data_IF_323286132980
#
_entry.id   IF_323286132980
#
_cell.length_a   1.000
_cell.length_b   1.000
_cell.length_c   1.000
_cell.angle_alpha   90.00
_cell.angle_beta   90.00
_cell.angle_gamma   90.00
#
_symmetry.space_group_name_H-M   'P 1'
#
loop_
_entity.id
_entity.type
_entity.pdbx_description
1 polymer ?
#
# COMPACT_ATOMS: atom_id res chain seq x y z
N UNK A 1 -22.75 17.17 6.26
CA UNK A 1 -20.96 17.15 6.50
C UNK A 1 -20.22 17.26 5.28
N UNK A 2 -20.60 16.17 4.24
CA UNK A 2 -19.88 16.43 3.00
C UNK A 2 -20.00 17.59 2.03
N UNK A 3 -21.47 17.65 1.95
CA UNK A 3 -21.71 19.22 1.16
C UNK A 3 -20.86 20.81 1.93
N UNK A 4 -20.62 20.71 3.27
CA UNK A 4 -19.74 21.82 3.62
C UNK A 4 -18.42 21.81 3.41
N UNK A 5 -17.62 20.48 3.76
CA UNK A 5 -16.28 20.25 3.25
C UNK A 5 -15.91 20.46 1.41
N UNK A 6 -17.03 20.06 1.20
CA UNK A 6 -16.74 20.86 -0.75
C UNK A 6 -17.13 21.98 -0.43
N UNK A 7 -17.92 22.62 -0.39
CA UNK A 7 -17.94 24.21 -0.51
C UNK A 7 -16.73 25.13 0.03
N UNK A 8 -16.28 24.03 0.94
CA UNK A 8 -15.30 25.15 1.92
C UNK A 8 -13.82 24.42 1.06
N UNK A 9 -13.55 23.42 0.42
CA UNK A 9 -12.67 23.00 -0.80
C UNK A 9 -12.49 24.13 -1.66
N UNK A 10 -13.71 24.42 -2.44
CA UNK A 10 -13.32 25.01 -3.52
C UNK A 10 -13.13 26.89 -3.21
N UNK A 11 -13.66 27.09 -1.83
CA UNK A 11 -13.46 28.41 -1.44
C UNK A 11 -12.09 28.50 -1.02
N UNK A 12 -10.90 27.46 -0.61
CA UNK A 12 -10.00 27.43 -0.34
C UNK A 12 -9.31 27.59 -1.49
N UNK A 13 -9.25 26.64 -2.52
CA UNK A 13 -8.57 26.94 -3.75
C UNK A 13 -8.65 28.00 -4.52
N UNK A 14 -10.16 29.20 -4.08
CA UNK A 14 -9.74 30.06 -4.98
C UNK A 14 -9.56 31.62 -4.09
N UNK A 15 -9.40 31.34 -2.41
CA UNK A 15 -9.00 32.12 -2.03
C UNK A 15 -7.16 32.11 -2.04
N UNK A 16 -6.53 30.54 -2.01
CA UNK A 16 -5.11 30.11 -2.23
C UNK A 16 -4.37 30.95 -3.73
N UNK A 17 -5.81 30.61 -4.74
CA UNK A 17 -5.02 31.51 -6.18
C UNK A 17 -4.73 32.69 -6.02
N UNK A 18 -6.01 33.81 -5.21
CA UNK A 18 -5.79 35.01 -5.29
C UNK A 18 -4.76 35.11 -4.14
N UNK A 19 -4.54 34.93 -3.18
CA UNK A 19 -3.18 34.65 -2.26
C UNK A 19 -1.75 34.90 -2.97
N UNK A 20 -1.79 33.79 -4.24
CA UNK A 20 -0.60 33.60 -5.17
C UNK A 20 -0.60 34.49 -6.15
N UNK A 21 -1.86 35.11 -6.63
CA UNK A 21 -1.88 36.41 -7.84
C UNK A 21 -0.94 37.52 -6.71
N UNK A 22 -1.50 37.52 -5.74
CA UNK A 22 -1.45 38.97 -4.85
C UNK A 22 0.13 38.92 -4.38
N UNK A 23 0.75 38.17 -4.02
CA UNK A 23 2.14 37.99 -3.49
C UNK A 23 3.04 37.96 -5.13
N UNK A 24 2.31 37.90 -6.80
CA UNK A 24 2.98 37.68 -7.94
C UNK A 24 3.48 37.12 -7.93
N UNK A 25 3.13 35.80 -7.76
CA UNK A 25 3.62 34.32 -8.05
C UNK A 25 2.72 34.23 -9.10
N UNK A 26 2.08 34.20 -10.42
CA UNK A 26 1.06 33.84 -11.09
C UNK A 26 1.31 32.98 -12.04
N UNK A 27 2.33 32.02 -11.86
CA UNK A 27 1.90 30.31 -12.50
C UNK A 27 1.32 30.02 -11.43
N UNK A 28 1.60 30.13 -10.07
CA UNK A 28 0.65 28.93 -8.85
C UNK A 28 -0.70 29.57 -8.92
N UNK A 29 -1.05 30.24 -8.93
CA UNK A 29 -2.40 31.10 -9.06
C UNK A 29 -2.93 30.40 -10.08
N UNK A 30 -2.73 30.62 -11.13
CA UNK A 30 -3.20 30.03 -12.64
C UNK A 30 -4.04 28.57 -12.36
N UNK A 31 -2.47 27.72 -11.66
CA UNK A 31 -3.02 26.82 -11.89
C UNK A 31 -4.14 26.02 -10.47
N UNK A 32 -3.76 26.67 -9.45
CA UNK A 32 -4.48 26.71 -8.17
C UNK A 32 -6.29 26.93 -8.79
N UNK A 33 -6.20 28.43 -9.59
CA UNK A 33 -7.76 28.71 -9.72
C UNK A 33 -8.44 27.34 -11.10
N UNK A 34 -7.35 27.17 -11.87
CA UNK A 34 -7.77 25.79 -12.77
C UNK A 34 -8.46 24.86 -11.80
N UNK A 35 -7.95 24.27 -11.35
CA UNK A 35 -7.68 23.06 -10.21
C UNK A 35 -9.15 23.46 -9.58
N UNK A 36 -9.58 24.48 -8.99
CA UNK A 36 -11.09 25.06 -8.62
C UNK A 36 -11.51 25.46 -9.58
N UNK A 37 -11.83 25.64 -10.78
CA UNK A 37 -12.78 24.97 -11.70
C UNK A 37 -12.93 23.78 -11.85
N UNK A 38 -12.08 22.93 -11.87
CA UNK A 38 -12.26 21.51 -12.38
C UNK A 38 -13.16 20.67 -10.74
N UNK A 39 -12.48 21.47 -9.96
CA UNK A 39 -13.49 20.86 -8.46
C UNK A 39 -14.83 21.20 -8.50
N UNK A 40 -15.01 22.40 -8.98
CA UNK A 40 -16.40 22.87 -8.78
C UNK A 40 -17.18 21.97 -9.84
N UNK A 41 -16.48 21.68 -11.09
CA UNK A 41 -17.31 21.10 -12.32
C UNK A 41 -17.68 19.37 -11.75
N UNK A 42 -17.00 18.95 -10.96
CA UNK A 42 -16.65 17.56 -10.45
C UNK A 42 -18.21 17.31 -9.58
N UNK A 43 -18.92 18.53 -9.24
CA UNK A 43 -20.30 18.89 -8.25
C UNK A 43 -21.19 18.01 -9.00
N UNK A 44 -21.35 18.59 -10.40
CA UNK A 44 -22.28 18.18 -11.42
C UNK A 44 -22.40 16.83 -12.04
N UNK A 45 -21.22 16.20 -11.67
CA UNK A 45 -20.94 14.60 -12.24
C UNK A 45 -21.07 13.92 -11.35
N UNK A 46 -20.79 14.13 -10.30
CA UNK A 46 -20.69 13.07 -9.09
C UNK A 46 -22.25 13.65 -7.47
N UNK A 47 -23.15 14.39 -8.19
CA UNK A 47 -24.12 14.74 -7.25
C UNK A 47 -25.18 13.48 -7.28
N UNK A 48 -25.13 12.52 -8.25
CA UNK A 48 -26.07 11.50 -8.29
C UNK A 48 -25.65 9.87 -7.49
N UNK A 49 -23.95 9.99 -7.46
CA UNK A 49 -23.34 8.96 -6.86
C UNK A 49 -23.50 9.55 -5.19
N UNK A 50 -23.12 10.52 -4.68
CA UNK A 50 -23.22 10.57 -3.56
C UNK A 50 -24.08 10.43 -2.17
N UNK A 51 -25.27 10.14 -2.67
CA UNK A 51 -26.26 9.65 -1.63
C UNK A 51 -25.85 7.84 -1.60
N UNK A 52 -25.25 7.29 -2.14
CA UNK A 52 -25.13 5.78 -2.26
C UNK A 52 -23.70 6.05 -1.27
N UNK A 53 -22.30 7.31 -1.54
CA UNK A 53 -21.67 7.02 -0.88
C UNK A 53 -21.58 7.42 0.66
N UNK A 54 -22.63 8.39 1.05
CA UNK A 54 -23.42 8.49 2.62
C UNK A 54 -23.88 7.53 3.19
N UNK A 55 -24.34 6.58 2.60
CA UNK A 55 -24.99 4.88 3.22
C UNK A 55 -24.01 4.15 3.45
N UNK A 56 -22.84 3.97 2.87
CA UNK A 56 -21.63 3.48 2.80
C UNK A 56 -21.06 3.57 4.32
N UNK A 57 -20.55 4.79 4.10
CA UNK A 57 -20.02 5.62 5.02
C UNK A 57 -20.63 5.55 6.18
N UNK A 58 -22.28 5.85 6.22
CA UNK A 58 -22.85 5.57 7.88
C UNK A 58 -22.87 3.99 8.12
N UNK A 59 -22.88 3.30 7.74
CA UNK A 59 -22.64 1.91 7.44
C UNK A 59 -21.38 1.06 7.79
N UNK A 60 -20.44 2.19 7.81
CA UNK A 60 -19.01 1.79 7.53
C UNK A 60 -18.50 2.28 9.08
N UNK A 61 -19.12 3.22 9.25
CA UNK A 61 -18.94 4.07 10.55
C UNK A 61 -19.69 3.32 11.82
N UNK A 62 -21.15 3.08 11.64
CA UNK A 62 -21.94 2.54 12.72
C UNK A 62 -20.93 0.81 12.85
N UNK A 63 -20.53 0.06 12.03
CA UNK A 63 -20.10 -1.33 12.67
C UNK A 63 -18.66 -1.03 13.14
N UNK A 64 -18.10 0.19 12.34
CA UNK A 64 -16.45 0.51 13.04
C UNK A 64 -16.69 1.06 14.77
N UNK A 65 -17.60 1.77 15.45
CA UNK A 65 -17.95 1.89 16.07
C UNK A 65 -18.36 0.91 16.99
N UNK A 66 -19.40 -0.17 17.23
CA UNK A 66 -19.52 -0.88 17.10
C UNK A 66 -18.72 -2.28 17.78
N UNK A 67 -18.12 -2.62 16.50
CA UNK A 67 -16.49 -3.16 16.79
C UNK A 67 -15.28 -2.18 16.65
N UNK A 68 -14.67 -2.10 17.72
CA UNK A 68 -13.98 -0.96 18.07
C UNK A 68 -12.44 -1.73 17.99
N UNK A 69 -12.69 -3.43 17.89
CA UNK A 69 -11.10 -3.59 17.42
C UNK A 69 -11.07 -4.26 15.96
N UNK A 70 -11.88 -3.56 15.40
CA UNK A 70 -11.33 -2.98 13.69
C UNK A 70 -10.65 -1.85 14.02
N UNK A 71 -10.25 -0.99 15.01
CA UNK A 71 -9.44 0.20 15.06
C UNK A 71 -8.06 -0.15 15.73
N UNK A 72 -7.91 -1.06 16.57
CA UNK A 72 -7.27 -1.63 17.24
C UNK A 72 -6.30 -2.61 15.97
N UNK A 73 -7.05 -2.98 15.16
CA UNK A 73 -6.24 -3.97 14.08
C UNK A 73 -5.25 -3.22 13.07
N UNK A 74 -5.80 -2.04 12.82
CA UNK A 74 -5.01 -0.77 12.07
C UNK A 74 -4.20 -0.48 12.81
N UNK A 75 -4.54 0.09 14.13
CA UNK A 75 -3.50 0.44 14.76
C UNK A 75 -1.85 -0.71 15.23
N UNK A 76 -2.45 -1.59 15.78
CA UNK A 76 -1.42 -2.61 15.63
C UNK A 76 -0.64 -3.15 14.62
N UNK A 77 -1.07 -3.08 13.06
CA UNK A 77 -0.46 -3.37 11.93
C UNK A 77 0.62 -2.39 11.90
N UNK A 78 0.07 -1.13 12.13
CA UNK A 78 0.74 0.27 11.94
C UNK A 78 2.14 -0.23 12.97
N UNK A 79 1.89 -0.34 14.41
CA UNK A 79 2.92 -0.79 15.14
C UNK A 79 3.80 -1.80 14.89
N UNK A 80 3.49 -2.62 14.43
CA UNK A 80 3.97 -3.81 13.68
C UNK A 80 4.57 -3.42 12.43
N UNK A 81 4.58 -2.55 11.86
CA UNK A 81 4.80 -2.31 10.51
C UNK A 81 6.12 -1.26 10.72
N UNK A 82 6.58 -0.37 11.47
CA UNK A 82 7.09 0.48 12.55
C UNK A 82 8.35 -0.42 13.23
N UNK A 83 7.88 -1.12 13.70
CA UNK A 83 8.87 -1.87 14.40
C UNK A 83 9.64 -2.81 13.60
N UNK A 84 9.33 -3.71 12.68
CA UNK A 84 9.90 -4.22 11.30
C UNK A 84 10.62 -3.21 10.95
N UNK A 85 10.01 -2.01 10.46
CA UNK A 85 10.88 -1.02 9.38
C UNK A 85 12.47 -0.91 10.11
N UNK A 86 12.49 -0.81 11.67
CA UNK A 86 13.28 -0.51 12.18
C UNK A 86 14.48 -1.49 12.11
N UNK A 87 13.58 -2.82 12.25
CA UNK A 87 13.98 -3.66 13.07
C UNK A 87 15.14 -4.27 11.19
N UNK A 88 14.44 -3.78 9.75
CA UNK A 88 15.25 -3.91 8.75
C UNK A 88 16.11 -2.93 8.48
N UNK A 89 16.20 -1.48 8.87
CA UNK A 89 17.10 -0.91 9.19
C UNK A 89 18.45 -0.86 10.08
N UNK A 90 18.44 -1.57 10.76
CA UNK A 90 19.66 -1.98 11.59
C UNK A 90 19.56 -3.34 10.89
N UNK A 91 19.15 -4.21 10.05
CA UNK A 91 19.59 -5.41 9.67
C UNK A 91 20.58 -4.94 7.98
N UNK A 92 20.27 -3.83 7.75
CA UNK A 92 20.73 -3.42 6.43
C UNK A 92 21.91 -2.89 6.71
N UNK A 93 22.09 -1.70 8.08
CA UNK A 93 23.23 -1.37 8.34
C UNK A 93 24.00 -2.33 8.69
N UNK A 94 23.71 -3.54 9.42
CA UNK A 94 24.48 -4.53 9.71
C UNK A 94 25.37 -5.17 8.47
N UNK A 95 24.15 -5.68 7.56
CA UNK A 95 24.32 -5.86 6.30
C UNK A 95 26.23 -5.07 5.70
N UNK A 96 25.66 -4.00 5.63
CA UNK A 96 26.45 -2.97 4.69
C UNK A 96 27.82 -2.69 5.79
N UNK A 97 27.46 -3.23 7.36
CA UNK A 97 29.11 -3.21 7.57
C UNK A 97 30.07 -4.61 7.47
N UNK A 98 29.10 -5.40 7.62
CA UNK A 98 30.29 -6.85 7.63
C UNK A 98 30.56 -7.06 6.18
N UNK A 99 29.91 -6.65 4.79
CA UNK A 99 30.37 -7.24 3.48
C UNK A 99 30.80 -6.11 2.51
N UNK A 100 30.91 -4.83 3.45
CA UNK A 100 31.99 -3.82 2.45
C UNK A 100 33.45 -4.48 2.45
N UNK A 101 34.05 -4.74 3.01
CA UNK A 101 34.97 -5.46 3.30
C UNK A 101 35.77 -7.07 2.11
N UNK A 102 34.72 -7.38 1.71
CA UNK A 102 34.61 -8.51 0.58
C UNK A 102 34.43 -7.91 -0.52
N UNK A 103 34.96 -6.77 -1.15
CA UNK A 103 34.93 -6.29 -2.30
C UNK A 103 36.16 -7.15 -3.12
N UNK A 104 36.03 -7.83 -4.19
CA UNK A 104 36.55 -8.42 -4.96
C UNK A 104 37.09 -7.03 -6.34
N UNK A 105 38.37 -6.33 -6.37
CA UNK A 105 38.99 -5.26 -7.60
C UNK A 105 39.62 -6.29 -8.71
N UNK A 106 39.01 -6.47 -9.66
CA UNK A 106 39.65 -7.28 -10.95
C UNK A 106 40.59 -6.32 -11.90
N UNK A 107 40.04 -5.08 -12.20
CA UNK A 107 40.36 -4.02 -12.88
C UNK A 107 40.77 -3.08 -12.71
N UNK A 108 41.68 -1.89 -13.10
CA UNK A 108 42.19 -0.68 -13.29
C UNK A 108 41.25 0.58 -13.76
N UNK A 109 40.23 1.05 -13.45
CA UNK A 109 39.92 1.67 -14.98
C UNK A 109 40.60 2.71 -15.57
N UNK A 110 41.15 2.23 -16.94
CA UNK A 110 42.10 3.48 -17.52
C UNK A 110 41.85 4.87 -17.55
N UNK A 111 40.58 5.38 -17.04
CA UNK A 111 40.26 6.62 -17.02
C UNK A 111 40.37 7.33 -15.70
N UNK A 112 40.07 6.69 -14.78
CA UNK A 112 40.05 7.12 -13.25
C UNK A 112 41.44 6.56 -12.30
N UNK A 113 41.48 5.92 -13.13
CA UNK A 113 42.98 4.99 -12.36
C UNK A 113 42.68 4.30 -11.26
N UNK A 114 41.29 4.27 -10.31
CA UNK A 114 41.00 3.69 -10.20
C UNK A 114 40.38 1.76 -9.77
N UNK A 115 41.01 1.03 -8.92
CA UNK A 115 40.17 -0.27 -8.78
C UNK A 115 39.02 -0.12 -9.05
N UNK A 116 38.45 -0.95 -10.06
CA UNK A 116 36.94 -1.61 -9.98
C UNK A 116 36.53 -2.37 -9.44
N UNK A 117 35.82 -2.11 -8.02
CA UNK A 117 36.03 -3.19 -6.94
C UNK A 117 34.61 -3.51 -7.00
N UNK A 118 34.01 -4.83 -7.56
CA UNK A 118 32.15 -5.03 -7.45
C UNK A 118 32.37 -6.00 -6.12
N UNK A 119 31.13 -6.04 -5.27
CA UNK A 119 30.36 -6.62 -4.55
C UNK A 119 29.69 -7.29 -4.31
N UNK A 120 29.72 -8.67 -5.45
CA UNK A 120 28.53 -9.84 -5.53
C UNK A 120 27.58 -10.24 -4.14
N UNK A 121 28.50 -10.43 -3.20
CA UNK A 121 28.11 -10.76 -1.74
C UNK A 121 27.34 -9.47 -1.32
N UNK A 122 27.52 -8.03 -1.36
CA UNK A 122 26.76 -7.00 -1.01
C UNK A 122 25.16 -6.88 -1.31
N UNK A 123 25.81 -6.92 -2.80
CA UNK A 123 24.55 -6.71 -3.93
C UNK A 123 23.39 -7.94 -3.29
N UNK A 124 24.02 -9.05 -3.61
CA UNK A 124 23.01 -10.29 -3.36
C UNK A 124 21.97 -10.19 -2.01
N UNK A 125 22.50 -9.96 -1.18
CA UNK A 125 22.17 -9.55 0.11
C UNK A 125 21.30 -8.38 0.07
N UNK A 126 21.94 -7.31 -0.28
CA UNK A 126 20.47 -5.79 -0.18
C UNK A 126 19.37 -6.35 -1.15
N UNK A 127 19.72 -6.95 -2.14
CA UNK A 127 18.40 -7.68 -3.42
C UNK A 127 17.35 -8.21 -2.31
N UNK A 128 17.89 -9.41 -1.57
CA UNK A 128 16.86 -10.36 -0.83
C UNK A 128 16.35 -9.77 0.52
N UNK A 129 16.90 -8.17 1.20
CA UNK A 129 16.85 -7.11 2.15
C UNK A 129 15.26 -6.74 1.20
N UNK A 130 15.87 -6.02 0.39
CA UNK A 130 14.73 -5.30 -0.70
C UNK A 130 13.27 -6.11 -0.45
N UNK A 131 13.27 -6.78 -1.22
CA UNK A 131 12.42 -8.14 -1.40
C UNK A 131 11.75 -8.29 -0.33
N UNK A 132 12.46 -8.81 0.77
CA UNK A 132 11.83 -9.11 2.01
C UNK A 132 11.32 -7.83 2.73
N UNK A 133 11.56 -6.34 2.94
CA UNK A 133 11.22 -5.60 2.86
C UNK A 133 9.45 -5.05 2.48
N UNK A 134 9.38 -5.09 1.44
CA UNK A 134 8.42 -5.17 -0.03
C UNK A 134 7.44 -6.41 0.43
N UNK A 135 7.35 -7.36 0.63
CA UNK A 135 7.15 -8.98 1.26
C UNK A 135 6.89 -8.78 2.42
N UNK A 136 7.06 -8.76 3.15
CA UNK A 136 6.79 -8.97 4.52
C UNK A 136 5.49 -7.72 5.27
N UNK A 137 6.03 -6.11 4.40
CA UNK A 137 4.90 -5.00 4.60
C UNK A 137 3.60 -5.31 4.16
N UNK A 138 3.70 -5.97 2.74
CA UNK A 138 2.22 -6.42 1.91
C UNK A 138 2.12 -7.35 2.60
N UNK A 139 2.50 -8.40 3.43
CA UNK A 139 2.05 -9.37 4.37
C UNK A 139 1.24 -8.62 5.49
N UNK A 140 2.05 -7.79 5.97
CA UNK A 140 1.13 -6.94 7.03
C UNK A 140 -0.06 -6.23 6.91
N UNK A 141 0.19 -5.38 5.82
CA UNK A 141 -1.19 -4.62 4.84
C UNK A 141 -2.64 -5.69 4.68
N UNK A 142 -2.07 -7.09 4.40
CA UNK A 142 -3.15 -8.01 3.43
C UNK A 142 -3.94 -8.90 4.91
N UNK A 143 -3.03 -9.04 5.78
CA UNK A 143 -3.76 -9.79 7.09
C UNK A 143 -4.59 -8.87 7.89
N UNK A 144 -4.47 -7.24 7.31
CA UNK A 144 -4.91 -6.17 8.23
C UNK A 144 -6.58 -6.25 7.45
N UNK A 145 -5.96 -6.26 5.88
CA UNK A 145 -7.36 -6.12 5.15
C UNK A 145 -8.07 -7.35 5.17
N UNK A 146 -8.21 -8.55 5.38
CA UNK A 146 -8.64 -9.81 5.25
C UNK A 146 -9.12 -9.75 6.79
N UNK A 147 -8.77 -9.47 7.87
CA UNK A 147 -8.85 -9.49 9.23
C UNK A 147 -10.69 -8.35 9.36
N UNK A 148 -10.15 -7.48 8.59
CA UNK A 148 -11.37 -6.10 8.61
C UNK A 148 -12.68 -6.64 7.69
N UNK A 149 -12.18 -7.18 6.77
CA UNK A 149 -13.46 -7.93 5.80
C UNK A 149 -13.98 -9.23 6.58
N UNK A 150 -13.47 -9.83 7.32
CA UNK A 150 -13.78 -10.60 7.97
C UNK A 150 -14.51 -10.12 9.21
N UNK A 151 -14.43 -9.33 9.90
CA UNK A 151 -15.57 -8.34 11.25
C UNK A 151 -17.03 -8.06 9.99
N UNK A 152 -16.48 -7.66 9.04
CA UNK A 152 -17.53 -6.81 8.17
C UNK A 152 -18.55 -7.93 7.77
N UNK A 153 -18.32 -9.12 6.97
CA UNK A 153 -19.03 -11.09 6.69
C UNK A 153 -19.48 -10.92 8.05
N UNK A 154 -19.01 -10.89 9.07
CA UNK A 154 -19.39 -11.48 10.60
C UNK A 154 -20.76 -10.73 10.48
N UNK A 155 -20.55 -9.27 10.34
CA UNK A 155 -21.76 -8.23 10.67
C UNK A 155 -22.65 -8.60 9.62
N UNK A 156 -22.33 -8.42 8.66
CA UNK A 156 -23.25 -8.56 7.59
C UNK A 156 -24.32 -9.83 7.33
N UNK A 157 -23.61 -10.97 7.30
CA UNK A 157 -23.85 -12.08 7.35
C UNK A 157 -24.83 -13.39 8.64
N UNK A 158 -23.69 -12.50 9.93
CA UNK A 158 -23.91 -13.98 11.05
C UNK A 158 -24.45 -12.59 12.26
N UNK A 159 -24.58 -11.56 12.31
CA UNK A 159 -25.58 -10.51 13.11
C UNK A 159 -27.17 -10.89 13.46
N UNK A 160 -27.11 -11.10 15.06
CA UNK A 160 -28.49 -11.80 15.17
C UNK A 160 -28.85 -12.83 15.63
N UNK A 161 -27.96 -13.69 14.88
CA UNK A 161 -27.58 -15.12 14.88
C UNK A 161 -26.62 -15.48 16.16
N UNK A 162 -27.00 -16.77 16.99
CA UNK A 162 -26.02 -17.86 18.01
C UNK A 162 -24.66 -17.99 17.94
N UNK A 163 -24.34 -17.85 16.19
CA UNK A 163 -23.38 -17.54 15.68
C UNK A 163 -22.48 -16.59 16.02
N UNK A 164 -23.19 -15.28 16.10
CA UNK A 164 -21.98 -13.98 16.22
C UNK A 164 -21.81 -14.42 17.36
N UNK A 165 -19.98 -14.19 16.89
CA UNK A 165 -18.54 -14.60 17.87
C UNK A 165 -18.55 -13.38 19.27
N UNK A 166 -18.38 -13.80 20.43
CA UNK A 166 -18.08 -12.59 21.21
C UNK A 166 -16.92 -12.07 20.82
N UNK A 167 -15.85 -12.26 20.04
CA UNK A 167 -14.85 -11.35 19.91
C UNK A 167 -14.81 -11.09 18.02
N UNK A 168 -15.45 -11.18 16.91
CA UNK A 168 -15.40 -11.24 16.13
C UNK A 168 -14.11 -10.79 15.33
N UNK A 169 -13.53 -9.82 15.77
CA UNK A 169 -11.79 -9.07 15.57
C UNK A 169 -10.85 -10.24 15.79
N UNK A 170 -10.63 -10.49 16.84
CA UNK A 170 -9.70 -11.61 17.03
C UNK A 170 -10.14 -12.85 16.65
N UNK A 171 -11.59 -13.57 16.04
CA UNK A 171 -11.76 -14.66 15.80
C UNK A 171 -10.97 -14.31 14.38
N UNK A 172 -11.62 -13.20 12.94
CA UNK A 172 -11.29 -13.04 12.09
C UNK A 172 -9.40 -12.96 11.75
N UNK A 173 -9.20 -12.36 12.56
CA UNK A 173 -7.22 -12.61 12.50
C UNK A 173 -7.08 -14.05 12.96
N UNK A 174 -7.26 -14.79 13.71
CA UNK A 174 -6.75 -15.95 14.26
C UNK A 174 -6.75 -16.84 12.58
N UNK A 175 -8.49 -16.79 11.99
CA UNK A 175 -8.92 -17.34 10.28
C UNK A 175 -7.22 -16.70 10.04
N UNK A 176 -7.76 -15.30 9.39
CA UNK A 176 -6.21 -14.53 8.75
C UNK A 176 -5.05 -14.81 8.97
N UNK A 177 -4.55 -15.45 10.10
CA UNK A 177 -3.11 -16.01 10.46
C UNK A 177 -3.06 -17.21 10.16
N UNK A 178 -4.38 -18.44 10.05
CA UNK A 178 -3.78 -19.94 10.06
C UNK A 178 -4.44 -20.46 8.74
N UNK A 179 -5.79 -20.19 8.34
CA UNK A 179 -6.35 -20.82 7.40
C UNK A 179 -6.07 -19.78 5.83
N UNK A 180 -6.21 -18.95 6.39
CA UNK A 180 -5.75 -17.99 4.74
C UNK A 180 -4.70 -17.71 4.87
N UNK A 181 -3.84 -17.41 5.49
CA UNK A 181 -2.39 -17.43 5.64
C UNK A 181 -1.49 -17.70 4.56
N UNK A 182 -1.59 -19.04 3.97
CA UNK A 182 -0.82 -19.14 2.86
C UNK A 182 -1.29 -18.66 1.59
N UNK A 183 -2.72 -18.07 1.20
CA UNK A 183 -3.33 -17.32 0.25
C UNK A 183 -2.34 -15.44 0.22
N UNK A 184 -2.42 -15.07 1.57
CA UNK A 184 -2.26 -13.70 1.89
C UNK A 184 -0.82 -13.83 1.06
N UNK A 185 0.30 -14.55 1.68
CA UNK A 185 1.59 -14.02 1.41
C UNK A 185 1.68 -15.04 0.28
N UNK A 186 1.39 -15.51 -0.46
CA UNK A 186 0.90 -15.86 -1.55
C UNK A 186 0.68 -14.58 -2.69
N UNK A 187 -0.33 -13.87 -2.41
CA UNK A 187 -0.95 -12.82 -3.02
C UNK A 187 -0.01 -11.77 -3.11
N UNK A 188 0.54 -11.31 -2.09
CA UNK A 188 1.56 -10.54 -1.30
C UNK A 188 2.99 -10.82 -1.96
N UNK A 189 3.30 -12.14 -2.09
CA UNK A 189 4.63 -12.70 -2.95
C UNK A 189 4.45 -11.79 -4.47
N UNK A 190 3.64 -12.54 -5.13
CA UNK A 190 3.65 -11.32 -6.62
C UNK A 190 3.97 -10.00 -6.49
N UNK A 191 2.51 -9.21 -5.89
CA UNK A 191 3.23 -7.85 -5.45
C UNK A 191 4.49 -7.63 -5.01
N UNK A 192 5.11 -7.86 -4.44
CA UNK A 192 6.70 -7.85 -3.80
C UNK A 192 7.42 -7.91 -4.53
N UNK A 193 7.50 -9.43 -5.49
CA UNK A 193 8.61 -9.05 -6.62
C UNK A 193 8.19 -8.27 -7.70
N UNK A 194 7.00 -8.10 -8.39
CA UNK A 194 6.88 -6.68 -8.83
C UNK A 194 7.58 -5.00 -8.35
N UNK A 195 7.63 -5.29 -7.16
CA UNK A 195 7.87 -3.79 -6.38
C UNK A 195 9.75 -3.73 -6.35
N UNK A 196 10.07 -5.17 -6.04
CA UNK A 196 11.62 -5.16 -5.98
C UNK A 196 12.19 -5.02 -7.40
N UNK A 197 11.76 -5.85 -8.63
CA UNK A 197 12.10 -5.30 -9.87
C UNK A 197 11.96 -4.16 -10.15
N UNK A 198 11.12 -3.46 -9.59
CA UNK A 198 11.06 -1.76 -10.12
C UNK A 198 12.01 -0.85 -9.13
N UNK A 199 12.58 -1.75 -8.02
CA UNK A 199 13.40 -0.96 -7.15
C UNK A 199 14.65 -1.34 -8.04
N UNK A 200 15.05 -2.30 -8.58
CA UNK A 200 16.08 -2.70 -9.40
C UNK A 200 16.48 -1.40 -10.96
N UNK A 201 15.04 -1.56 -11.22
CA UNK A 201 15.22 -0.63 -12.82
C UNK A 201 15.15 0.59 -12.29
N UNK A 202 14.87 1.45 -11.14
CA UNK A 202 14.87 2.46 -11.12
C UNK A 202 16.22 3.32 -10.00
N UNK A 203 17.30 2.17 -9.52
CA UNK A 203 18.78 1.90 -9.32
C UNK A 203 19.54 1.81 -10.73
N UNK A 204 19.17 1.35 -11.82
CA UNK A 204 19.69 0.90 -12.98
C UNK A 204 19.96 2.39 -13.80
N UNK A 205 18.60 3.26 -13.86
CA UNK A 205 18.23 4.09 -14.61
C UNK A 205 19.21 5.20 -13.53
N UNK A 206 19.17 5.11 -12.19
CA UNK A 206 20.04 6.51 -11.86
C UNK A 206 21.33 5.95 -11.81
N UNK A 207 22.06 4.87 -12.20
CA UNK A 207 23.95 4.52 -12.51
C UNK A 207 23.71 4.46 -13.95
N UNK A 208 23.10 4.78 -14.89
CA UNK A 208 22.95 4.73 -16.25
C UNK A 208 23.71 6.58 -17.09
N UNK A 209 24.73 6.33 -17.30
CA UNK A 209 25.02 7.59 -18.28
C UNK A 209 24.21 8.01 -19.39
N UNK A 210 24.01 6.56 -19.73
CA UNK A 210 23.31 6.79 -21.33
C UNK A 210 21.63 7.50 -21.21
N UNK A 211 21.66 8.57 -21.81
CA UNK A 211 19.59 8.83 -21.47
C UNK A 211 18.84 7.79 -22.28
N UNK A 212 19.67 6.92 -23.09
CA UNK A 212 18.52 6.05 -23.91
C UNK A 212 18.19 5.20 -22.57
N UNK A 213 19.58 4.53 -22.19
CA UNK A 213 19.15 3.48 -21.17
C UNK A 213 17.97 4.00 -20.10
N UNK A 214 18.33 5.46 -19.49
CA UNK A 214 17.77 5.95 -18.40
C UNK A 214 16.50 5.75 -18.78
N UNK A 215 15.77 6.20 -20.36
CA UNK A 215 14.30 6.28 -20.35
C UNK A 215 13.90 4.90 -20.71
N UNK A 216 14.74 3.58 -21.31
CA UNK A 216 13.99 2.39 -21.38
C UNK A 216 13.83 1.87 -19.99
N UNK A 217 14.46 2.10 -19.26
CA UNK A 217 14.36 1.45 -17.99
C UNK A 217 12.97 2.06 -17.06
N UNK A 218 12.62 3.71 -17.59
CA UNK A 218 11.47 4.26 -16.87
C UNK A 218 10.53 3.71 -17.16
N UNK A 219 10.28 3.50 -19.13
CA UNK A 219 9.08 3.11 -19.56
C UNK A 219 9.12 1.35 -19.06
N UNK A 220 10.32 1.17 -18.63
CA UNK A 220 9.72 -0.34 -18.49
C UNK A 220 9.17 -0.04 -16.49
N UNK A 221 9.58 0.56 -15.79
CA UNK A 221 8.71 1.31 -14.28
C UNK A 221 7.28 1.41 -14.91
N UNK A 222 6.92 2.19 -15.58
CA UNK A 222 5.51 2.54 -16.19
C UNK A 222 4.53 1.45 -16.05
N UNK A 223 5.51 0.61 -17.28
CA UNK A 223 4.66 -0.76 -17.31
C UNK A 223 4.51 -1.63 -16.30
N UNK A 224 5.16 -1.77 -15.38
CA UNK A 224 5.48 -2.53 -14.29
C UNK A 224 4.39 -2.34 -12.91
N UNK A 225 4.26 -0.19 -13.02
CA UNK A 225 3.16 0.61 -12.13
C UNK A 225 1.58 -0.32 -12.47
N UNK A 226 1.08 -0.17 -13.62
CA UNK A 226 0.55 -0.56 -14.50
C UNK A 226 -0.02 -2.07 -14.05
N UNK A 227 1.09 -2.88 -14.13
CA UNK A 227 0.76 -4.26 -13.67
C UNK A 227 1.07 -4.28 -12.23
N UNK A 228 1.24 -3.56 -11.52
CA UNK A 228 1.17 -3.40 -10.01
C UNK A 228 -0.15 -3.03 -9.38
N UNK A 229 -0.76 -2.30 -9.91
CA UNK A 229 -2.10 -1.57 -9.88
C UNK A 229 -3.63 -2.86 -10.47
N UNK A 230 -3.20 -3.54 -11.28
CA UNK A 230 -3.74 -4.45 -11.62
C UNK A 230 -3.48 -5.78 -10.58
N UNK A 231 -2.86 -6.07 -10.27
CA UNK A 231 -2.28 -7.15 -9.80
C UNK A 231 -3.18 -7.15 -8.16
N UNK A 232 -3.15 -5.48 -7.84
CA UNK A 232 -3.49 -4.76 -6.19
C UNK A 232 -4.62 -4.65 -6.36
N UNK A 233 -5.39 -4.44 -7.91
CA UNK A 233 -7.19 -4.62 -7.89
C UNK A 233 -7.67 -6.20 -7.65
N UNK A 234 -7.21 -6.59 -8.11
CA UNK A 234 -7.38 -8.52 -7.82
C UNK A 234 -7.60 -9.23 -6.56
N UNK A 235 -6.16 -8.88 -6.58
CA UNK A 235 -5.52 -9.36 -4.55
C UNK A 235 -6.54 -8.39 -3.87
N UNK A 236 -7.62 -7.47 -4.14
CA UNK A 236 -7.91 -6.53 -2.92
C UNK A 236 -9.70 -7.42 -3.14
N UNK A 237 -9.67 -7.68 -4.20
CA UNK A 237 -11.57 -8.97 -4.05
C UNK A 237 -10.85 -10.23 -4.18
N UNK A 238 -10.22 -10.66 -4.30
CA UNK A 238 -10.03 -11.72 -3.92
C UNK A 238 -9.51 -12.09 -2.32
N UNK A 239 -8.51 -11.43 -1.62
CA UNK A 239 -8.68 -11.33 -0.66
C UNK A 239 -10.14 -10.96 0.85
N UNK A 240 -10.98 -10.02 0.16
CA UNK A 240 -12.60 -10.53 0.80
C UNK A 240 -13.36 -11.20 0.39
N UNK A 241 -13.20 -11.67 -1.15
CA UNK A 241 -13.81 -13.30 -0.89
C UNK A 241 -13.47 -14.15 0.33
N UNK A 242 -12.01 -14.63 0.37
CA UNK A 242 -11.56 -15.51 1.33
C UNK A 242 -11.93 -14.89 2.47
N UNK A 243 -12.03 -13.88 3.08
CA UNK A 243 -12.40 -13.44 4.36
C UNK A 243 -13.68 -14.22 4.19
N UNK A 244 -14.58 -14.06 3.48
CA UNK A 244 -16.01 -14.64 3.50
C UNK A 244 -15.79 -15.69 3.55
N UNK A 245 -15.38 -16.31 2.66
CA UNK A 245 -15.94 -17.81 2.31
C UNK A 245 -15.34 -18.95 3.56
N UNK A 246 -14.66 -18.70 3.84
CA UNK A 246 -13.31 -19.05 5.39
C UNK A 246 -14.62 -18.92 6.79
N UNK A 247 -15.68 -18.05 6.50
CA UNK A 247 -16.59 -18.14 7.69
C UNK A 247 -17.73 -19.13 7.18
N UNK A 248 -17.96 -19.11 5.58
CA UNK A 248 -19.41 -19.88 5.66
C UNK A 248 -18.91 -21.38 5.57
N UNK A 249 -17.61 -21.61 6.03
CA UNK A 249 -17.07 -23.25 5.93
C UNK A 249 -17.36 -23.48 7.34
N UNK A 250 -16.77 -22.58 8.12
CA UNK A 250 -17.01 -22.88 9.51
C UNK A 250 -18.15 -22.66 9.59
N UNK A 251 -19.30 -22.29 9.21
CA UNK A 251 -20.54 -21.78 9.08
C UNK A 251 -21.43 -23.56 9.16
N UNK A 252 -21.02 -23.70 7.94
CA UNK A 252 -21.56 -25.07 7.86
C UNK A 252 -21.20 -26.54 8.29
N UNK A 253 -19.88 -26.35 8.89
CA UNK A 253 -19.35 -27.56 10.24
C UNK A 253 -19.93 -27.13 11.48
N UNK A 254 -20.17 -26.00 11.88
CA UNK A 254 -20.79 -25.68 12.90
C UNK A 254 -22.81 -26.14 13.54
N UNK A 255 -23.25 -26.50 11.46
CA UNK A 255 -24.60 -27.16 12.18
C UNK A 255 -24.93 -28.38 11.60
N UNK A 256 -23.84 -29.49 11.43
CA UNK A 256 -23.76 -30.90 11.66
C UNK A 256 -23.24 -31.12 12.49
#
# INVERSE_FOLDING_TARGET
MIKISWVFSILLYFVTAAYYIYRGIYFAGVIFGIFGIFYAMTWWWWRSRLPFAVIMLETVTGVTRKYPGTILIGVAGLIIQVAYSVWWVITVVGAFQLFDSSANCTTIDPRTRQPNCTNYALIGIMLFLVFSFYWTSQVIKTVGHVTVSGVFATFYFLEGTPMASKSPTFSALGRALTTSFGSICFGSLIIAVIQTIKAILRSLANDTDSACGAFMAMCAVCFLDCIEGLVEYFNHYAYTEVAIYVKWHVYMHRKL
#
